data_IF_958126648275
#
_entry.id   IF_958126648275
#
_cell.length_a   1.000
_cell.length_b   1.000
_cell.length_c   1.000
_cell.angle_alpha   90.00
_cell.angle_beta   90.00
_cell.angle_gamma   90.00
#
_symmetry.space_group_name_H-M   'P 1'
#
loop_
_entity.id
_entity.type
_entity.pdbx_description
1 polymer ?
#
# COMPACT_ATOMS: atom_id res chain seq x y z
N UNK A 1 -7.43 41.77 7.87
CA UNK A 1 -7.55 41.24 8.80
C UNK A 1 -8.64 39.64 9.28
N UNK A 2 -8.23 38.86 8.33
CA UNK A 2 -8.99 37.87 8.36
C UNK A 2 -8.61 36.52 8.12
N UNK A 3 -6.60 36.66 7.22
CA UNK A 3 -5.78 35.39 7.71
C UNK A 3 -4.99 34.88 9.00
N UNK A 4 -5.74 35.28 10.08
CA UNK A 4 -5.21 34.59 11.47
C UNK A 4 -6.42 33.49 11.66
N UNK A 5 -7.80 34.26 11.42
CA UNK A 5 -8.87 32.75 11.65
C UNK A 5 -8.72 31.40 10.77
N UNK A 6 -8.87 32.01 9.42
CA UNK A 6 -8.46 31.11 8.33
C UNK A 6 -7.25 30.37 8.67
N UNK A 7 -6.06 30.37 9.43
CA UNK A 7 -4.87 29.81 9.57
C UNK A 7 -5.30 28.55 10.22
N UNK A 8 -5.85 29.37 11.54
CA UNK A 8 -5.95 28.75 13.22
C UNK A 8 -7.19 27.29 12.67
N UNK A 9 -8.31 27.67 11.88
CA UNK A 9 -9.16 26.95 11.42
C UNK A 9 -8.31 25.72 10.57
N UNK A 10 -7.17 25.93 9.65
CA UNK A 10 -6.67 25.06 8.69
C UNK A 10 -5.69 23.89 9.42
N UNK A 11 -5.00 24.63 10.23
CA UNK A 11 -4.01 23.76 11.50
C UNK A 11 -4.95 22.82 12.62
N UNK A 12 -6.41 23.36 12.77
CA UNK A 12 -7.12 22.09 13.68
C UNK A 12 -7.49 21.09 12.70
N UNK A 13 -8.18 21.78 11.66
CA UNK A 13 -7.99 20.41 10.61
C UNK A 13 -7.16 19.54 10.01
N UNK A 14 -5.90 20.66 9.96
CA UNK A 14 -5.06 19.54 9.89
C UNK A 14 -4.65 18.50 10.83
N UNK A 15 -4.61 19.04 12.20
CA UNK A 15 -4.23 17.77 13.38
C UNK A 15 -5.23 17.07 13.65
N UNK A 16 -6.75 17.33 13.40
CA UNK A 16 -7.66 16.11 13.00
C UNK A 16 -7.66 15.05 12.15
N UNK A 17 -7.20 15.68 10.96
CA UNK A 17 -6.40 14.69 9.68
C UNK A 17 -5.70 14.21 10.50
N UNK A 18 -4.57 13.99 10.73
CA UNK A 18 -3.05 13.80 11.55
C UNK A 18 -3.23 12.61 12.60
N UNK A 19 -4.34 12.56 13.26
CA UNK A 19 -4.24 12.17 14.60
C UNK A 19 -5.74 11.35 14.55
N UNK A 20 -6.68 11.75 13.94
CA UNK A 20 -7.94 10.78 13.01
C UNK A 20 -6.97 9.47 12.81
N UNK A 21 -7.50 8.45 13.30
CA UNK A 21 -7.62 6.59 13.12
C UNK A 21 -8.76 6.55 12.44
N UNK A 22 -8.84 6.54 11.43
CA UNK A 22 -10.62 6.02 11.08
C UNK A 22 -10.71 4.75 11.66
N UNK A 23 -11.85 4.83 12.11
CA UNK A 23 -12.58 3.63 12.63
C UNK A 23 -12.68 2.72 11.71
N UNK A 24 -11.96 1.50 11.35
CA UNK A 24 -11.77 0.44 10.75
C UNK A 24 -13.22 -0.62 10.94
N UNK A 25 -13.77 -0.91 10.20
CA UNK A 25 -15.02 -2.62 10.50
C UNK A 25 -14.21 -3.33 10.04
N UNK A 26 -13.39 -4.07 11.22
CA UNK A 26 -12.71 -5.13 11.27
C UNK A 26 -13.28 -6.32 10.80
N UNK A 27 -14.14 -6.28 11.01
CA UNK A 27 -15.75 -7.46 10.32
C UNK A 27 -15.75 -7.98 9.18
N UNK A 28 -16.14 -6.94 8.42
CA UNK A 28 -16.34 -6.21 7.39
C UNK A 28 -14.39 -6.83 6.32
N UNK A 29 -13.57 -6.27 6.91
CA UNK A 29 -12.02 -6.49 6.26
C UNK A 29 -11.75 -7.90 6.38
N UNK A 30 -12.05 -8.63 7.54
CA UNK A 30 -11.99 -10.21 7.80
C UNK A 30 -12.59 -10.82 6.75
N UNK A 31 -14.09 -10.42 6.69
CA UNK A 31 -14.83 -10.92 5.73
C UNK A 31 -14.45 -11.09 4.21
N UNK A 32 -13.67 -9.76 4.07
CA UNK A 32 -13.05 -9.75 2.13
C UNK A 32 -11.66 -10.52 2.34
N UNK A 33 -11.08 -10.30 3.17
CA UNK A 33 -10.15 -11.04 3.06
C UNK A 33 -10.13 -12.60 3.17
N UNK A 34 -10.85 -13.46 4.00
CA UNK A 34 -11.01 -14.29 4.07
C UNK A 34 -11.92 -15.30 2.82
N UNK A 35 -12.94 -14.37 1.96
CA UNK A 35 -13.23 -14.48 0.96
C UNK A 35 -12.63 -14.73 -0.42
N UNK A 36 -11.22 -13.83 0.06
CA UNK A 36 -10.29 -13.50 -1.64
C UNK A 36 -9.73 -14.90 -1.33
N UNK A 37 -9.12 -15.08 0.04
CA UNK A 37 -8.24 -16.34 -0.37
C UNK A 37 -8.85 -17.68 -0.62
N UNK A 38 -10.10 -18.26 -0.70
CA UNK A 38 -10.76 -18.93 -0.89
C UNK A 38 -10.98 -19.23 -2.18
N UNK A 39 -10.82 -17.93 -3.17
CA UNK A 39 -10.81 -17.88 -4.73
C UNK A 39 -9.54 -18.15 -5.34
N UNK A 40 -8.64 -17.64 -5.28
CA UNK A 40 -7.57 -17.61 -5.27
C UNK A 40 -6.89 -19.20 -5.34
N UNK A 41 -7.22 -19.85 -4.04
CA UNK A 41 -6.70 -21.15 -4.07
C UNK A 41 -6.98 -22.52 -5.41
N UNK A 42 -7.73 -21.73 -6.02
CA UNK A 42 -8.47 -22.92 -7.30
C UNK A 42 -8.27 -22.57 -8.45
N UNK A 43 -7.03 -21.49 -9.01
CA UNK A 43 -6.83 -21.61 -10.82
C UNK A 43 -5.92 -20.53 -10.80
N UNK A 44 -4.83 -19.85 -10.11
CA UNK A 44 -3.71 -19.08 -10.37
C UNK A 44 -2.23 -18.81 -10.33
N UNK A 45 -1.69 -19.46 -9.08
CA UNK A 45 -1.03 -19.34 -8.71
C UNK A 45 0.62 -20.31 -9.68
N UNK A 46 0.43 -20.22 -10.59
CA UNK A 46 2.15 -21.01 -11.47
C UNK A 46 2.13 -19.32 -12.36
N UNK A 47 1.81 -18.73 -12.84
CA UNK A 47 1.41 -17.51 -13.42
C UNK A 47 2.71 -16.38 -12.99
N UNK A 48 2.02 -15.71 -12.02
CA UNK A 48 2.43 -14.61 -10.92
C UNK A 48 3.96 -14.48 -10.63
N UNK A 49 4.50 -15.76 -10.52
CA UNK A 49 5.91 -16.19 -9.89
C UNK A 49 6.95 -16.07 -11.07
N UNK A 50 6.66 -16.05 -11.99
CA UNK A 50 7.67 -15.91 -13.62
C UNK A 50 7.54 -14.14 -13.57
N UNK A 51 6.94 -13.33 -13.94
CA UNK A 51 7.25 -12.42 -13.79
C UNK A 51 7.72 -11.49 -12.89
N UNK A 52 7.98 -11.46 -11.59
CA UNK A 52 8.43 -11.63 -10.69
C UNK A 52 10.19 -12.09 -10.20
N UNK A 53 10.65 -12.94 -11.21
CA UNK A 53 11.79 -13.42 -11.24
C UNK A 53 12.23 -12.58 -12.26
N UNK A 54 11.92 -12.98 -13.56
CA UNK A 54 12.29 -12.01 -14.88
C UNK A 54 12.38 -10.82 -14.64
N UNK A 55 11.87 -9.64 -13.57
CA UNK A 55 12.15 -8.48 -13.33
C UNK A 55 13.03 -8.46 -12.52
N UNK A 56 13.36 -9.54 -10.99
CA UNK A 56 14.23 -9.36 -10.21
C UNK A 56 15.83 -10.13 -11.06
N UNK A 57 15.99 -10.77 -12.37
CA UNK A 57 16.78 -10.97 -12.74
C UNK A 57 17.69 -9.62 -14.10
N UNK A 58 16.51 -8.96 -14.39
CA UNK A 58 17.06 -7.15 -15.04
C UNK A 58 18.02 -6.80 -13.73
N UNK A 59 17.55 -6.39 -12.74
CA UNK A 59 18.17 -5.95 -11.75
C UNK A 59 19.45 -6.28 -11.34
N UNK A 60 19.27 -8.09 -10.61
CA UNK A 60 20.73 -8.60 -10.14
C UNK A 60 21.55 -8.71 -11.16
N UNK A 61 21.43 -8.24 -13.06
CA UNK A 61 22.85 -8.54 -13.67
C UNK A 61 23.54 -7.14 -13.84
N UNK A 62 22.49 -6.07 -13.08
CA UNK A 62 23.20 -4.94 -12.82
C UNK A 62 24.05 -4.19 -12.42
N UNK A 63 24.03 -5.35 -11.37
CA UNK A 63 24.87 -5.31 -9.39
C UNK A 63 26.39 -6.12 -10.07
N UNK A 64 26.34 -6.66 -10.63
CA UNK A 64 27.86 -7.59 -10.89
C UNK A 64 28.72 -7.12 -11.91
N UNK A 65 28.96 -5.49 -12.12
CA UNK A 65 29.83 -4.99 -13.19
C UNK A 65 30.84 -4.44 -12.14
N UNK A 66 32.49 -5.48 -12.38
CA UNK A 66 33.13 -5.08 -11.40
C UNK A 66 34.54 -4.61 -12.42
N UNK A 67 33.90 -3.50 -12.93
CA UNK A 67 35.02 -3.10 -14.04
C UNK A 67 34.52 -1.55 -14.01
N UNK A 68 34.90 -0.75 -13.75
CA UNK A 68 35.79 0.95 -14.21
C UNK A 68 35.74 1.88 -12.88
#
# INVERSE_FOLDING_TARGET
MGRGRAKAKQTKVARELKYSSPSMDLDALQREIGSATAVTTTDSREDDYGEYDDFAAKYNDEDDDPRR
#
